data_IF_393468892001
#
_entry.id   IF_393468892001
#
_cell.length_a   1.000
_cell.length_b   1.000
_cell.length_c   1.000
_cell.angle_alpha   90.00
_cell.angle_beta   90.00
_cell.angle_gamma   90.00
#
_symmetry.space_group_name_H-M   'P 1'
#
loop_
_entity.id
_entity.type
_entity.pdbx_description
1 polymer ?
#
# COMPACT_ATOMS: atom_id res chain seq x y z
N UNK A 1 -43.34 32.97 5.33
CA UNK A 1 -42.60 31.54 5.73
C UNK A 1 -42.92 30.35 5.52
N UNK A 2 -42.89 30.09 4.38
CA UNK A 2 -42.64 28.51 4.19
C UNK A 2 -41.58 28.17 4.48
N UNK A 3 -41.90 26.74 5.36
CA UNK A 3 -40.57 25.81 5.15
C UNK A 3 -40.47 24.91 4.27
N UNK A 4 -39.36 24.64 3.57
CA UNK A 4 -39.85 23.50 2.31
C UNK A 4 -39.15 22.49 2.90
N UNK A 5 -39.66 21.32 3.28
CA UNK A 5 -39.19 20.03 3.79
C UNK A 5 -38.80 19.57 2.75
N UNK A 6 -37.35 19.07 2.59
CA UNK A 6 -36.68 17.98 1.82
C UNK A 6 -36.50 16.85 2.11
N UNK A 7 -37.18 15.98 1.67
CA UNK A 7 -37.29 14.68 2.15
C UNK A 7 -36.49 13.65 1.07
N UNK A 8 -35.32 13.44 1.53
CA UNK A 8 -33.97 12.76 0.96
C UNK A 8 -35.01 11.28 1.00
N UNK A 9 -34.89 10.50 -0.54
CA UNK A 9 -35.22 9.58 -0.43
C UNK A 9 -33.57 8.93 -0.35
N UNK A 10 -33.53 8.07 0.89
CA UNK A 10 -32.09 7.05 0.84
C UNK A 10 -32.65 5.65 -0.48
N UNK A 11 -32.41 5.99 -1.48
CA UNK A 11 -32.08 4.74 -1.91
C UNK A 11 -31.26 3.64 -1.36
N UNK A 12 -31.84 2.33 -1.06
CA UNK A 12 -30.97 1.37 -0.10
C UNK A 12 -30.64 0.68 -1.38
N UNK A 13 -29.59 0.46 -1.39
CA UNK A 13 -28.52 -0.44 -2.55
C UNK A 13 -28.95 -1.63 -1.97
N UNK A 14 -29.76 -2.74 -2.57
CA UNK A 14 -29.95 -3.84 -2.12
C UNK A 14 -28.41 -4.89 -2.68
N UNK A 15 -27.46 -5.19 -2.12
CA UNK A 15 -26.52 -5.90 -2.24
C UNK A 15 -27.09 -7.23 -2.48
N UNK A 16 -26.92 -7.81 -3.91
CA UNK A 16 -27.12 -9.39 -4.00
C UNK A 16 -26.14 -9.94 -3.26
N UNK A 17 -26.53 -11.52 -2.96
CA UNK A 17 -25.77 -12.22 -2.40
C UNK A 17 -24.63 -12.46 -3.65
N UNK A 18 -23.30 -12.21 -3.32
CA UNK A 18 -21.92 -12.42 -4.16
C UNK A 18 -22.08 -14.31 -3.68
N UNK A 19 -22.46 -14.84 -4.53
CA UNK A 19 -21.80 -16.32 -4.22
C UNK A 19 -20.55 -16.46 -4.62
N UNK A 20 -19.70 -16.10 -3.46
CA UNK A 20 -18.14 -16.25 -3.66
C UNK A 20 -17.82 -17.79 -3.72
N UNK A 21 -17.63 -18.59 -5.03
CA UNK A 21 -17.20 -19.49 -5.64
C UNK A 21 -16.00 -19.61 -4.89
N UNK A 22 -15.09 -20.31 -4.44
CA UNK A 22 -14.32 -20.85 -4.22
C UNK A 22 -13.16 -20.98 -5.15
N UNK A 23 -11.87 -20.24 -4.73
CA UNK A 23 -10.99 -19.49 -5.63
C UNK A 23 -9.84 -21.14 -5.98
N UNK A 24 -9.56 -21.04 -7.20
CA UNK A 24 -8.72 -22.45 -7.63
C UNK A 24 -7.45 -22.96 -6.99
N UNK A 25 -7.06 -24.17 -5.84
CA UNK A 25 -6.54 -24.12 -5.28
C UNK A 25 -5.32 -24.65 -6.02
N UNK A 26 -3.68 -24.12 -6.30
CA UNK A 26 -2.94 -24.46 -6.74
C UNK A 26 -2.54 -24.89 -5.82
N UNK A 27 -2.08 -26.11 -6.12
CA UNK A 27 -1.39 -27.03 -5.41
C UNK A 27 0.50 -26.82 -5.75
N UNK A 28 1.15 -26.52 -5.01
CA UNK A 28 2.92 -26.13 -5.01
C UNK A 28 2.80 -27.41 -4.49
N UNK A 29 2.04 -28.56 -3.74
CA UNK A 29 3.00 -29.48 -3.12
C UNK A 29 4.07 -30.35 -3.71
N UNK A 30 4.23 -30.50 -5.00
CA UNK A 30 5.01 -30.65 -5.55
C UNK A 30 6.23 -30.57 -6.00
N UNK A 31 6.43 -29.01 -5.46
CA UNK A 31 7.62 -28.25 -6.26
C UNK A 31 8.70 -28.26 -4.48
N UNK A 32 9.69 -28.63 -5.13
CA UNK A 32 10.71 -28.75 -4.01
C UNK A 32 11.26 -27.20 -3.69
N UNK A 33 11.08 -26.73 -2.27
CA UNK A 33 11.96 -26.10 -1.78
C UNK A 33 13.24 -25.48 -2.89
N UNK A 34 14.26 -26.07 -3.19
CA UNK A 34 15.08 -26.31 -4.08
C UNK A 34 14.71 -25.94 -5.45
N UNK A 35 13.75 -26.01 -6.09
CA UNK A 35 13.06 -25.93 -7.24
C UNK A 35 11.96 -24.69 -7.65
N UNK A 36 12.04 -23.97 -6.24
CA UNK A 36 11.11 -22.90 -6.11
C UNK A 36 12.41 -21.64 -5.81
N UNK A 37 13.46 -22.56 -5.50
CA UNK A 37 14.38 -20.87 -5.45
C UNK A 37 15.25 -21.17 -6.75
N UNK A 38 14.99 -22.30 -7.14
CA UNK A 38 16.03 -21.92 -8.72
C UNK A 38 14.90 -21.42 -9.41
N UNK A 39 13.39 -21.36 -9.29
CA UNK A 39 12.78 -20.87 -9.85
C UNK A 39 12.37 -18.98 -9.24
N UNK A 40 12.35 -18.46 -8.38
CA UNK A 40 12.82 -17.22 -7.75
C UNK A 40 14.43 -16.84 -8.20
N UNK A 41 15.00 -17.65 -8.66
CA UNK A 41 16.54 -17.16 -8.70
C UNK A 41 16.72 -16.96 -10.54
N UNK A 42 16.05 -17.96 -11.30
CA UNK A 42 16.51 -18.03 -12.54
C UNK A 42 15.16 -17.65 -13.05
N UNK A 43 14.06 -17.72 -12.35
CA UNK A 43 12.56 -17.19 -13.29
C UNK A 43 12.93 -15.77 -13.48
N UNK A 44 12.14 -15.80 -14.89
CA UNK A 44 11.45 -14.23 -15.52
C UNK A 44 10.75 -13.41 -15.06
N UNK A 45 10.86 -12.47 -14.17
CA UNK A 45 9.70 -11.45 -13.84
C UNK A 45 8.32 -11.35 -15.06
N UNK A 46 7.12 -11.42 -14.98
CA UNK A 46 6.35 -11.18 -16.01
C UNK A 46 4.93 -10.35 -15.40
N UNK A 47 4.70 -8.98 -15.74
CA UNK A 47 3.62 -7.95 -15.15
C UNK A 47 2.12 -9.18 -16.13
N UNK A 48 2.30 -9.97 -16.45
CA UNK A 48 1.03 -10.46 -17.81
C UNK A 48 0.82 -11.75 -17.04
N UNK A 49 -0.51 -11.81 -16.73
CA UNK A 49 -0.93 -13.45 -16.22
C UNK A 49 -2.58 -13.45 -16.73
N UNK A 50 -2.66 -14.27 -16.70
CA UNK A 50 -4.12 -14.68 -17.71
C UNK A 50 -4.64 -13.97 -18.24
N UNK A 51 -4.03 -13.53 -19.21
CA UNK A 51 -4.48 -12.27 -20.37
C UNK A 51 -4.06 -11.01 -19.72
N UNK A 52 -4.52 -10.70 -18.59
CA UNK A 52 -4.05 -9.39 -17.82
C UNK A 52 -2.78 -8.57 -17.96
N UNK A 53 -2.66 -7.33 -18.01
CA UNK A 53 -1.04 -7.04 -17.68
C UNK A 53 -1.09 -5.83 -16.83
N UNK A 54 -0.45 -5.80 -15.29
CA UNK A 54 -0.62 -5.32 -14.54
C UNK A 54 0.15 -3.88 -14.41
N UNK A 55 -0.24 -2.75 -14.61
CA UNK A 55 0.48 -1.38 -14.11
C UNK A 55 1.35 -1.88 -13.58
N UNK A 56 2.59 -0.92 -12.92
CA UNK A 56 3.40 -0.70 -12.26
C UNK A 56 2.95 -0.22 -10.65
N UNK A 57 3.33 -0.66 -9.71
CA UNK A 57 2.65 -0.28 -8.04
C UNK A 57 2.33 0.75 -8.18
N UNK A 58 3.76 1.52 -8.20
CA UNK A 58 3.37 3.04 -8.37
C UNK A 58 2.02 3.30 -8.66
N UNK A 59 1.97 3.37 -10.11
CA UNK A 59 -0.06 3.86 -10.50
C UNK A 59 -0.98 3.19 -9.45
N UNK A 60 -0.63 1.99 -8.81
CA UNK A 60 -2.30 1.38 -8.30
C UNK A 60 -2.27 2.28 -7.37
N UNK A 61 -3.58 1.97 -6.92
CA UNK A 61 -4.28 2.40 -5.50
C UNK A 61 -2.96 2.27 -4.36
N UNK A 62 -2.72 3.00 -3.61
CA UNK A 62 -1.84 3.45 -1.84
C UNK A 62 -2.73 2.35 -1.09
N UNK A 63 -3.88 2.06 -0.88
CA UNK A 63 -4.11 1.17 0.24
C UNK A 63 -3.98 -0.11 -0.55
N UNK A 64 -4.13 -0.74 -1.58
CA UNK A 64 -3.77 -1.93 -1.96
C UNK A 64 -2.35 -1.97 -1.94
N UNK A 65 -1.40 -1.35 -2.29
CA UNK A 65 0.07 -1.79 -2.09
C UNK A 65 0.51 -1.74 -0.64
N UNK A 66 0.22 -0.88 0.37
CA UNK A 66 0.38 -0.43 1.79
C UNK A 66 -0.13 -1.81 2.82
N UNK A 67 -1.64 -1.30 2.39
CA UNK A 67 -2.72 -2.28 3.40
C UNK A 67 -3.37 -3.35 3.26
N UNK A 68 -3.46 -3.72 2.04
CA UNK A 68 -3.98 -5.05 1.49
C UNK A 68 -3.73 -5.91 1.19
N UNK A 69 -1.89 -5.80 0.38
CA UNK A 69 -1.21 -6.67 0.01
C UNK A 69 0.12 -7.46 0.80
N UNK A 70 0.39 -6.61 1.90
CA UNK A 70 1.21 -7.01 3.39
C UNK A 70 0.29 -8.08 4.50
N UNK A 71 -0.97 -7.54 4.24
CA UNK A 71 -2.03 -8.39 4.85
C UNK A 71 -2.26 -9.68 4.27
N UNK A 72 -2.47 -10.34 3.68
CA UNK A 72 -2.34 -11.21 2.27
C UNK A 72 -1.19 -11.45 2.42
N UNK A 73 0.12 -11.23 2.18
CA UNK A 73 1.09 -11.61 2.19
C UNK A 73 1.43 -12.65 3.52
N UNK A 74 1.14 -11.74 4.50
CA UNK A 74 1.17 -12.40 5.99
C UNK A 74 0.70 -13.72 6.06
N UNK A 75 -0.48 -13.76 5.60
CA UNK A 75 -1.14 -15.06 5.52
C UNK A 75 -1.03 -16.20 4.24
N UNK A 76 0.10 -16.13 3.84
CA UNK A 76 0.43 -16.63 2.81
C UNK A 76 -0.54 -17.20 1.69
N UNK A 77 -1.40 -16.28 1.08
CA UNK A 77 -2.95 -16.65 0.54
C UNK A 77 -2.32 -15.85 -0.76
N UNK A 78 -1.55 -16.70 -1.96
CA UNK A 78 -0.89 -16.42 -3.04
C UNK A 78 -1.75 -15.94 -4.48
N UNK A 79 -3.06 -16.35 -4.01
CA UNK A 79 -3.78 -16.65 -5.46
C UNK A 79 -4.54 -15.27 -5.02
N UNK A 80 -4.90 -14.67 -3.99
CA UNK A 80 -5.37 -13.66 -3.19
C UNK A 80 -4.73 -12.26 -3.50
N UNK A 81 -3.15 -12.93 -3.30
CA UNK A 81 -2.47 -11.32 -4.00
C UNK A 81 -2.44 -11.03 -5.52
N UNK A 82 -2.56 -11.99 -6.10
CA UNK A 82 -3.00 -11.77 -7.34
C UNK A 82 -4.07 -10.95 -8.04
N UNK A 83 -4.66 -11.58 -7.43
CA UNK A 83 -6.23 -11.25 -7.08
C UNK A 83 -6.24 -9.51 -7.07
N UNK A 84 -5.52 -9.38 -5.74
CA UNK A 84 -6.21 -8.11 -5.03
C UNK A 84 -5.63 -7.16 -6.01
N UNK A 85 -4.56 -7.28 -6.34
CA UNK A 85 -3.51 -6.49 -8.14
C UNK A 85 -4.27 -6.21 -8.81
N UNK A 86 -5.04 -7.17 -9.06
CA UNK A 86 -5.45 -7.36 -10.92
C UNK A 86 -6.78 -6.24 -10.53
N UNK A 87 -7.65 -6.69 -9.44
CA UNK A 87 -9.16 -6.41 -9.38
C UNK A 87 -8.82 -4.55 -8.89
N UNK A 88 -7.84 -4.28 -8.22
CA UNK A 88 -7.76 -3.17 -8.26
C UNK A 88 -7.78 -2.39 -9.36
N UNK A 89 -7.47 -3.14 -10.62
CA UNK A 89 -7.42 -2.57 -12.07
C UNK A 89 -8.45 -2.60 -13.06
N UNK A 90 -8.83 -3.81 -13.14
CA UNK A 90 -9.89 -4.74 -13.98
C UNK A 90 -11.34 -5.50 -13.28
N UNK A 91 -12.29 -5.02 -14.05
CA UNK A 91 -13.73 -5.30 -13.91
C UNK A 91 -13.44 -7.17 -14.03
N UNK A 92 -14.32 -7.80 -13.13
CA UNK A 92 -14.64 -9.12 -13.34
C UNK A 92 -13.01 -10.23 -13.61
N UNK A 93 -12.02 -9.61 -12.55
CA UNK A 93 -11.01 -10.93 -12.84
C UNK A 93 -10.95 -12.07 -12.46
N UNK A 94 -10.80 -13.25 -13.76
CA UNK A 94 -10.53 -14.48 -13.48
C UNK A 94 -9.31 -14.93 -13.59
N UNK A 95 -9.20 -16.13 -12.74
CA UNK A 95 -8.26 -16.73 -12.44
C UNK A 95 -8.03 -18.32 -12.24
N UNK A 96 -9.38 -18.67 -13.33
CA UNK A 96 -9.79 -20.32 -12.95
C UNK A 96 -8.87 -21.18 -13.87
N UNK A 97 -8.34 -20.40 -14.68
CA UNK A 97 -7.20 -21.27 -15.43
C UNK A 97 -5.99 -21.19 -15.86
N UNK A 98 -5.30 -20.19 -14.52
CA UNK A 98 -3.75 -19.77 -14.58
C UNK A 98 -3.20 -20.89 -14.32
N UNK A 99 -1.83 -20.81 -15.41
CA UNK A 99 -0.61 -21.69 -15.02
C UNK A 99 0.37 -21.57 -13.80
N UNK A 100 0.27 -22.62 -13.10
CA UNK A 100 1.56 -22.14 -11.97
C UNK A 100 2.84 -21.31 -12.45
N UNK A 101 3.31 -21.46 -13.50
CA UNK A 101 4.14 -20.78 -14.49
C UNK A 101 4.32 -18.98 -14.18
N UNK A 102 3.00 -19.17 -14.83
CA UNK A 102 2.71 -17.12 -14.64
C UNK A 102 2.51 -16.78 -13.34
N UNK A 103 2.12 -17.94 -12.45
CA UNK A 103 1.85 -17.34 -11.71
C UNK A 103 2.94 -16.77 -10.51
N UNK A 104 3.97 -17.83 -11.10
CA UNK A 104 5.64 -17.78 -10.58
C UNK A 104 6.05 -16.68 -11.04
N UNK A 105 5.91 -16.37 -12.45
CA UNK A 105 6.96 -15.29 -12.80
C UNK A 105 5.95 -13.88 -12.64
N UNK A 106 4.54 -14.00 -12.19
CA UNK A 106 4.08 -13.11 -11.56
C UNK A 106 4.36 -12.66 -10.35
N UNK A 107 4.78 -13.77 -9.43
CA UNK A 107 4.94 -13.45 -8.07
C UNK A 107 6.43 -12.75 -7.55
N UNK A 108 7.49 -13.56 -8.94
CA UNK A 108 8.95 -12.50 -8.65
C UNK A 108 8.87 -11.11 -9.64
N UNK A 109 7.94 -10.80 -10.35
CA UNK A 109 7.38 -9.24 -10.48
C UNK A 109 7.22 -8.69 -9.40
N UNK A 110 5.78 -9.01 -8.70
CA UNK A 110 5.14 -8.09 -7.34
C UNK A 110 7.26 -8.02 -6.17
N UNK A 111 7.36 -9.08 -6.42
CA UNK A 111 8.69 -8.98 -5.43
C UNK A 111 9.29 -7.59 -5.86
N UNK A 112 9.64 -7.46 -6.77
CA UNK A 112 10.66 -6.72 -7.87
C UNK A 112 9.86 -5.39 -7.66
N UNK A 113 8.70 -5.46 -7.66
CA UNK A 113 8.12 -4.08 -7.66
C UNK A 113 8.05 -3.13 -6.14
N UNK A 114 7.62 -4.65 -4.99
CA UNK A 114 7.87 -4.30 -3.55
C UNK A 114 9.37 -3.39 -3.08
N UNK A 115 10.39 -4.47 -3.74
CA UNK A 115 11.98 -3.37 -3.35
C UNK A 115 11.89 -2.42 -4.03
N UNK A 116 11.64 -2.07 -5.45
CA UNK A 116 11.80 -0.88 -5.52
C UNK A 116 10.67 0.70 -4.99
N UNK A 117 9.77 0.27 -4.66
CA UNK A 117 8.72 0.77 -3.57
C UNK A 117 9.36 1.35 -2.13
N UNK A 118 10.23 -0.08 -1.74
CA UNK A 118 11.10 0.13 -0.06
C UNK A 118 12.33 0.76 -0.43
N UNK A 119 13.12 0.87 -1.44
CA UNK A 119 14.85 1.29 -1.77
C UNK A 119 14.12 2.66 -1.84
N UNK A 120 13.01 2.98 -2.62
CA UNK A 120 12.36 4.63 -2.94
C UNK A 120 11.76 5.35 -1.85
N UNK A 121 11.04 4.54 -0.76
CA UNK A 121 10.67 4.57 0.32
C UNK A 121 12.09 5.07 1.59
N UNK A 122 12.90 3.79 1.21
CA UNK A 122 14.49 4.41 2.66
C UNK A 122 15.04 5.14 1.77
N UNK A 123 15.61 5.56 0.90
CA UNK A 123 16.46 6.86 0.45
C UNK A 123 15.18 8.21 0.59
N UNK A 124 14.37 8.02 0.54
CA UNK A 124 13.95 9.56 0.50
C UNK A 124 12.45 9.66 1.79
N UNK A 125 12.18 8.89 2.48
CA UNK A 125 11.41 9.15 3.36
C UNK A 125 11.61 8.69 4.61
N UNK A 126 12.72 7.36 4.69
CA UNK A 126 13.63 7.43 5.92
C UNK A 126 13.96 8.54 6.46
N UNK A 127 13.96 8.97 8.06
CA UNK A 127 14.64 9.65 8.59
C UNK A 127 14.76 9.03 9.74
N UNK A 128 16.03 9.23 10.75
CA UNK A 128 16.12 8.89 12.12
C UNK A 128 15.39 9.53 13.22
N UNK A 129 14.63 8.76 14.20
CA UNK A 129 14.18 9.48 15.17
C UNK A 129 14.66 10.37 15.93
N UNK A 130 14.63 11.57 15.85
CA UNK A 130 15.17 12.34 17.10
C UNK A 130 15.25 11.73 18.80
N UNK A 131 15.83 11.98 19.76
CA UNK A 131 16.04 11.13 20.67
C UNK A 131 15.00 11.69 21.72
N UNK A 132 14.41 12.88 21.65
CA UNK A 132 12.93 13.29 22.38
C UNK A 132 11.65 12.60 21.53
N UNK A 133 11.66 12.05 20.41
CA UNK A 133 10.54 11.33 20.38
C UNK A 133 10.60 9.49 20.18
N UNK A 134 12.34 9.53 20.45
CA UNK A 134 12.07 8.05 21.07
C UNK A 134 11.28 7.77 22.91
N UNK A 135 12.07 9.21 23.28
CA UNK A 135 11.67 9.10 25.15
C UNK A 135 10.12 9.39 24.47
N UNK A 136 9.23 9.97 24.08
CA UNK A 136 7.67 10.58 23.74
C UNK A 136 7.15 8.83 23.65
N UNK A 137 8.21 8.16 23.24
CA UNK A 137 7.50 6.77 23.16
C UNK A 137 6.84 6.60 21.08
N UNK A 138 7.42 6.98 20.17
CA UNK A 138 7.19 6.80 18.86
C UNK A 138 6.73 5.65 18.79
N UNK A 139 8.12 4.45 19.44
CA UNK A 139 8.03 3.31 18.86
C UNK A 139 6.58 2.20 18.83
N UNK A 140 5.54 2.84 19.63
CA UNK A 140 4.40 2.50 20.13
C UNK A 140 3.40 2.83 18.87
N UNK A 141 3.66 3.50 17.78
CA UNK A 141 2.99 3.93 16.55
C UNK A 141 3.48 2.86 15.57
N UNK A 142 4.49 1.82 15.57
CA UNK A 142 5.09 1.08 15.05
C UNK A 142 4.13 -0.34 14.85
N UNK A 143 3.44 -0.75 15.59
CA UNK A 143 2.56 -1.38 15.48
C UNK A 143 1.35 -1.42 15.17
N UNK A 144 0.83 -0.07 14.53
CA UNK A 144 -0.14 0.33 13.76
C UNK A 144 -0.08 0.34 12.21
N UNK A 145 1.60 0.30 12.02
CA UNK A 145 2.24 0.52 10.41
C UNK A 145 1.32 1.33 9.70
N UNK A 146 1.17 1.30 8.44
CA UNK A 146 0.71 2.65 7.13
C UNK A 146 -0.67 2.78 8.00
N UNK A 147 -1.26 2.12 8.88
CA UNK A 147 -2.69 3.08 9.42
C UNK A 147 -2.22 4.20 10.16
N UNK A 148 -1.22 4.95 10.52
CA UNK A 148 -0.79 5.63 11.08
C UNK A 148 -0.36 6.77 10.03
N UNK A 149 0.27 6.44 9.44
CA UNK A 149 0.23 7.20 8.11
C UNK A 149 -1.11 7.74 7.35
N UNK A 150 -1.74 7.18 7.31
CA UNK A 150 -2.98 7.45 6.70
C UNK A 150 -3.77 8.29 7.48
N UNK A 151 -4.04 8.24 8.33
CA UNK A 151 -4.87 8.89 9.61
C UNK A 151 -4.10 10.20 9.14
N UNK A 152 -2.45 10.20 9.04
CA UNK A 152 -2.15 11.43 9.59
C UNK A 152 -2.11 12.38 8.33
N UNK A 153 -1.62 11.45 7.00
CA UNK A 153 -2.74 12.24 5.94
C UNK A 153 -3.89 12.39 5.91
N UNK A 154 -4.82 12.38 7.03
CA UNK A 154 -6.34 12.51 6.59
C UNK A 154 -6.91 13.96 7.18
N UNK A 155 -5.30 14.31 8.09
CA UNK A 155 -5.56 15.00 8.93
C UNK A 155 -6.45 15.01 10.70
N UNK A 156 -6.34 13.50 10.65
CA UNK A 156 -7.42 12.59 11.92
C UNK A 156 -8.86 12.59 11.02
N UNK A 157 -8.93 13.41 10.27
CA UNK A 157 -10.43 12.54 9.66
C UNK A 157 -11.12 11.18 8.95
N UNK A 158 -11.28 10.75 9.79
CA UNK A 158 -12.01 9.33 9.19
C UNK A 158 -12.68 9.51 7.51
N UNK A 159 -13.57 10.41 7.19
CA UNK A 159 -14.23 10.65 6.09
C UNK A 159 -13.03 10.69 5.25
N UNK A 160 -11.52 11.06 4.91
CA UNK A 160 -10.90 11.30 4.10
C UNK A 160 -9.72 9.99 4.08
N UNK A 161 -9.94 9.20 4.67
CA UNK A 161 -9.31 7.86 4.87
C UNK A 161 -9.23 7.22 3.37
N UNK A 162 -10.52 6.50 2.57
CA UNK A 162 -11.04 6.32 1.62
C UNK A 162 -10.79 7.31 0.81
N UNK A 163 -10.52 8.11 0.64
CA UNK A 163 -10.19 8.77 -0.52
C UNK A 163 -8.58 8.95 -1.16
N UNK A 164 -7.80 8.83 0.19
CA UNK A 164 -6.46 8.38 0.42
C UNK A 164 -6.24 7.02 -0.03
N UNK A 165 -6.53 6.17 0.28
CA UNK A 165 -6.67 4.97 -0.11
C UNK A 165 -6.78 4.41 -1.36
N UNK A 166 -7.88 5.20 -2.12
CA UNK A 166 -8.05 4.91 -3.69
C UNK A 166 -6.87 5.76 -4.47
N UNK A 167 -6.36 6.21 -3.53
CA UNK A 167 -5.06 7.10 -4.94
C UNK A 167 -4.51 6.47 -5.31
N UNK A 168 -3.62 6.70 -6.63
CA UNK A 168 -2.21 6.17 -6.61
C UNK A 168 -1.21 6.26 -5.63
N UNK A 169 -0.23 5.69 -5.75
CA UNK A 169 0.57 5.06 -4.70
C UNK A 169 1.70 6.69 -5.13
N UNK A 170 1.97 7.12 -6.28
CA UNK A 170 3.08 8.29 -6.38
C UNK A 170 2.66 8.91 -5.75
N UNK A 171 1.46 9.55 -5.79
CA UNK A 171 0.76 10.89 -5.46
C UNK A 171 0.79 10.57 -3.65
N UNK A 172 0.85 10.02 -2.97
CA UNK A 172 0.63 9.71 -1.77
C UNK A 172 2.19 9.90 -1.59
N UNK A 173 3.08 9.05 -2.07
CA UNK A 173 4.41 9.35 -2.11
C UNK A 173 5.03 11.15 -2.19
N UNK A 174 4.45 11.26 -2.68
CA UNK A 174 5.10 12.59 -3.36
C UNK A 174 4.80 13.62 -2.65
N UNK A 175 3.42 13.53 -2.01
CA UNK A 175 2.88 14.05 -0.35
C UNK A 175 3.85 13.66 0.40
N UNK A 176 3.91 12.81 1.00
CA UNK A 176 4.92 12.18 2.12
C UNK A 176 6.28 12.82 2.13
N UNK A 177 6.63 12.83 0.69
CA UNK A 177 8.13 13.54 0.49
C UNK A 177 8.29 14.94 0.77
N UNK A 178 7.27 15.62 0.36
CA UNK A 178 6.99 17.20 0.49
C UNK A 178 6.91 17.57 1.94
N UNK A 179 6.27 16.74 2.39
CA UNK A 179 5.61 16.71 4.23
C UNK A 179 7.27 16.75 5.04
N UNK A 180 8.08 15.71 4.29
CA UNK A 180 9.04 15.16 5.33
C UNK A 180 10.19 16.54 4.97
N UNK A 181 10.57 16.90 3.63
CA UNK A 181 11.34 17.75 3.28
C UNK A 181 10.84 19.36 3.84
N UNK A 182 9.70 19.27 4.30
CA UNK A 182 8.94 20.81 5.02
C UNK A 182 9.72 20.59 6.46
N UNK A 183 9.46 19.63 7.26
CA UNK A 183 9.53 19.11 8.96
C UNK A 183 11.05 19.48 8.45
N UNK A 184 12.29 19.04 7.67
CA UNK A 184 13.47 18.88 7.63
C UNK A 184 13.84 20.91 7.91
N UNK A 185 13.28 21.23 6.94
CA UNK A 185 13.38 22.84 6.75
C UNK A 185 13.36 23.56 8.08
N UNK A 186 11.26 23.04 8.69
CA UNK A 186 11.21 24.00 10.08
C UNK A 186 11.90 23.17 10.59
N UNK A 187 12.69 22.29 10.88
CA UNK A 187 14.06 21.40 12.27
C UNK A 187 15.24 22.57 11.93
N UNK A 188 15.52 22.61 10.51
CA UNK A 188 16.53 23.15 10.48
C UNK A 188 16.70 25.12 11.20
N UNK A 189 15.35 25.32 10.67
CA UNK A 189 14.89 26.76 10.98
C UNK A 189 15.33 27.10 12.17
N UNK A 190 14.64 25.94 12.79
CA UNK A 190 14.10 26.17 14.81
C UNK A 190 15.55 26.20 15.16
N UNK A 191 16.45 25.48 14.63
CA UNK A 191 18.02 25.64 15.35
C UNK A 191 18.90 27.04 15.73
N UNK A 192 18.55 27.03 14.26
CA UNK A 192 19.11 29.02 13.58
C UNK A 192 18.39 29.65 14.58
N UNK A 193 17.36 29.88 14.95
CA UNK A 193 16.82 30.72 16.07
C UNK A 193 17.43 30.68 17.11
N UNK A 194 16.98 29.65 17.44
CA UNK A 194 17.68 28.53 18.79
C UNK A 194 19.29 29.36 19.25
N UNK A 195 19.81 29.30 17.95
CA UNK A 195 21.10 29.83 18.48
C UNK A 195 21.64 30.82 18.23
N UNK A 196 20.70 32.24 17.90
CA UNK A 196 20.69 33.31 17.27
C UNK A 196 20.23 34.16 18.63
N UNK A 197 19.25 33.58 19.73
CA UNK A 197 18.72 33.77 20.99
C UNK A 197 19.92 33.45 22.14
N UNK A 198 20.54 32.41 21.70
CA UNK A 198 21.88 32.02 22.89
C UNK A 198 22.70 33.36 23.18
N UNK A 199 22.87 33.42 21.26
CA UNK A 199 24.18 34.63 21.29
C UNK A 199 24.04 36.05 21.53
N UNK A 200 22.67 36.24 22.32
CA UNK A 200 22.33 37.58 22.10
C UNK A 200 21.99 37.78 24.07
N UNK A 201 22.76 36.76 24.60
CA UNK A 201 22.91 36.51 26.46
C UNK A 201 23.92 36.53 26.40
#
# INVERSE_FOLDING_TARGET
MNFFKWKNKSKQVQTLPIDEEPLPEISLESVSVEDFRRMIKYGKASNHIAGYKSEEFINLKYGVIKIELPKIQSKGLIIEQVNAILASQYENVDLKNVIGNDVISFLIWIKQQQEFIYEVESNHLASDPDPDMILAGIQRLNKYGDYVTLDSLADNKLIHHEKIYNMPYWKVYEKLKVDKERREIEKAYGKVIEQKHKNKH
#
